data_IF_842911074781
#
_entry.id   IF_842911074781
#
_cell.length_a   1.000
_cell.length_b   1.000
_cell.length_c   1.000
_cell.angle_alpha   90.00
_cell.angle_beta   90.00
_cell.angle_gamma   90.00
#
_symmetry.space_group_name_H-M   'P 1'
#
loop_
_entity.id
_entity.type
_entity.pdbx_description
1 polymer ?
#
# COMPACT_ATOMS: atom_id res chain seq x y z
N UNK A 1 -22.44 -7.09 7.27
CA UNK A 1 -21.89 -5.80 7.75
C UNK A 1 -20.60 -5.44 6.03
N UNK A 2 -20.82 -4.14 5.59
CA UNK A 2 -19.81 -4.18 4.55
C UNK A 2 -18.64 -4.25 5.20
N UNK A 3 -17.71 -3.99 4.38
CA UNK A 3 -15.99 -3.84 4.77
C UNK A 3 -15.68 -2.57 4.16
N UNK A 4 -15.09 -2.04 4.97
CA UNK A 4 -14.74 -0.50 4.83
C UNK A 4 -13.20 -0.32 4.05
N UNK A 5 -12.46 -1.70 3.55
CA UNK A 5 -11.60 -1.57 2.90
C UNK A 5 -11.69 -3.29 1.95
N UNK A 6 -11.63 -3.14 1.17
CA UNK A 6 -11.93 -3.92 -0.47
C UNK A 6 -10.32 -4.40 -0.03
N UNK A 7 -9.86 -5.03 -0.94
CA UNK A 7 -8.56 -5.65 -1.21
C UNK A 7 -8.76 -6.67 -2.26
N UNK A 8 -8.02 -6.39 -3.51
CA UNK A 8 -7.81 -7.41 -4.40
C UNK A 8 -6.58 -7.39 -5.23
N UNK A 9 -6.16 -8.90 -5.07
CA UNK A 9 -4.47 -9.08 -5.11
C UNK A 9 -4.85 -10.08 -6.68
N UNK A 10 -4.20 -9.35 -7.61
CA UNK A 10 -3.31 -9.66 -8.68
C UNK A 10 -1.56 -10.20 -8.77
N UNK A 11 -1.53 -11.57 -8.99
CA UNK A 11 -0.13 -11.68 -9.13
C UNK A 11 0.75 -12.58 -10.17
N UNK A 12 1.42 -12.42 -11.01
CA UNK A 12 2.29 -12.51 -12.17
C UNK A 12 3.10 -12.68 -11.74
N UNK A 13 4.05 -14.21 -11.57
CA UNK A 13 5.38 -14.55 -11.31
C UNK A 13 5.78 -13.70 -10.18
N UNK A 14 7.01 -12.87 -10.31
CA UNK A 14 7.12 -12.43 -9.06
C UNK A 14 6.97 -10.83 -9.13
N UNK A 15 5.66 -10.43 -9.66
CA UNK A 15 5.22 -9.32 -10.06
C UNK A 15 3.64 -9.52 -9.00
N UNK A 16 2.91 -8.57 -8.45
CA UNK A 16 2.21 -8.63 -7.25
C UNK A 16 1.80 -7.13 -7.02
N UNK A 17 0.39 -7.01 -7.44
CA UNK A 17 -0.76 -5.87 -7.66
C UNK A 17 -1.78 -5.87 -6.43
N UNK A 18 -1.64 -5.13 -5.61
CA UNK A 18 -2.89 -4.82 -4.19
C UNK A 18 -3.74 -3.65 -4.99
N UNK A 19 -4.82 -4.02 -5.49
CA UNK A 19 -5.84 -2.71 -5.82
C UNK A 19 -6.89 -2.85 -4.23
N UNK A 20 -6.50 -1.70 -3.74
CA UNK A 20 -7.48 -0.72 -2.61
C UNK A 20 -8.74 -0.34 -2.81
N UNK A 21 -9.37 -0.31 -2.31
CA UNK A 21 -10.55 0.31 -2.30
C UNK A 21 -11.57 1.04 -0.88
N UNK A 22 -11.43 1.93 -0.68
CA UNK A 22 -12.53 2.44 0.69
C UNK A 22 -11.26 3.42 1.72
N UNK A 23 -11.41 2.67 2.70
CA UNK A 23 -10.46 3.51 3.86
C UNK A 23 -9.59 2.40 4.95
N UNK A 24 -8.41 2.93 5.22
CA UNK A 24 -7.12 2.96 5.49
C UNK A 24 -7.05 3.54 6.91
N UNK A 25 -7.60 2.89 8.07
CA UNK A 25 -7.43 3.38 9.51
C UNK A 25 -7.30 2.34 10.42
N UNK A 26 -7.24 2.89 11.51
CA UNK A 26 -6.91 2.19 12.32
C UNK A 26 -7.81 0.43 13.07
N UNK A 27 -9.08 0.53 12.17
CA UNK A 27 -9.75 -1.21 12.12
C UNK A 27 -8.98 -1.48 11.05
N UNK A 28 -8.98 -0.50 9.58
CA UNK A 28 -8.83 -1.59 8.69
C UNK A 28 -7.30 -2.26 8.13
N UNK A 29 -6.42 -1.07 8.58
CA UNK A 29 -5.15 -1.16 8.49
C UNK A 29 -4.41 -2.78 8.93
N UNK A 30 -4.96 -3.21 10.28
CA UNK A 30 -4.24 -4.40 10.36
C UNK A 30 -5.11 -5.57 9.67
N UNK A 31 -6.04 -5.72 8.80
CA UNK A 31 -6.82 -6.22 7.72
C UNK A 31 -5.96 -6.11 6.65
N UNK A 32 -5.31 -5.24 6.04
CA UNK A 32 -4.77 -4.68 5.10
C UNK A 32 -2.88 -5.28 5.51
N UNK A 33 -2.22 -5.28 6.33
CA UNK A 33 -1.02 -6.18 6.93
C UNK A 33 -1.20 -7.61 6.96
N UNK A 34 -2.37 -7.85 7.33
CA UNK A 34 -2.65 -9.64 7.52
C UNK A 34 -2.68 -10.15 6.10
N UNK A 35 -3.30 -9.43 5.11
CA UNK A 35 -3.40 -9.86 3.40
C UNK A 35 -2.04 -9.49 2.80
N UNK A 36 -1.16 -8.85 3.14
CA UNK A 36 0.25 -8.60 2.32
C UNK A 36 1.03 -9.95 2.54
N UNK A 37 1.18 -10.58 1.20
CA UNK A 37 2.27 -11.86 1.50
C UNK A 37 3.07 -11.60 0.30
N UNK A 38 4.40 -11.03 0.76
CA UNK A 38 5.52 -10.23 0.22
C UNK A 38 6.79 -11.71 0.08
N UNK A 39 6.46 -13.10 0.10
CA UNK A 39 7.34 -13.85 -0.91
C UNK A 39 7.44 -14.56 -1.54
N UNK A 40 8.49 -14.37 -2.05
CA UNK A 40 8.85 -14.16 -3.78
C UNK A 40 8.44 -13.05 -4.72
N UNK A 41 7.68 -12.15 -4.06
CA UNK A 41 8.01 -10.92 -4.67
C UNK A 41 8.68 -9.81 -4.90
N UNK A 42 9.14 -9.42 -6.05
CA UNK A 42 9.82 -8.71 -6.62
C UNK A 42 9.72 -7.27 -7.17
N UNK A 43 8.33 -7.48 -7.28
CA UNK A 43 7.77 -6.45 -7.92
C UNK A 43 6.27 -5.96 -7.28
N UNK A 44 6.20 -5.32 -6.09
CA UNK A 44 5.27 -4.85 -5.69
C UNK A 44 4.47 -3.62 -5.80
N UNK A 45 3.31 -3.73 -6.06
CA UNK A 45 2.52 -2.35 -6.81
C UNK A 45 0.98 -2.10 -5.67
N UNK A 46 0.85 -0.98 -5.36
CA UNK A 46 -0.40 -0.63 -4.45
C UNK A 46 -0.90 0.34 -5.49
N UNK A 47 -2.04 0.05 -5.82
CA UNK A 47 -3.21 0.72 -6.75
C UNK A 47 -4.41 1.50 -5.61
N UNK A 48 -4.00 2.92 -5.52
CA UNK A 48 -5.11 3.54 -4.85
C UNK A 48 -5.79 4.58 -5.08
N UNK A 49 -6.32 4.40 -6.17
CA UNK A 49 -7.32 5.02 -6.48
C UNK A 49 -8.56 4.95 -6.13
N UNK A 50 -9.35 4.11 -5.49
CA UNK A 50 -10.49 3.89 -4.71
C UNK A 50 -9.93 4.04 -3.25
N UNK A 51 -8.93 4.49 -2.70
CA UNK A 51 -8.67 5.23 -1.90
C UNK A 51 -8.98 6.48 -1.28
N UNK A 52 -10.14 6.62 -0.45
CA UNK A 52 -10.69 8.20 -0.14
C UNK A 52 -9.99 8.80 1.35
N UNK A 53 -9.74 7.57 2.46
CA UNK A 53 -8.86 7.96 3.06
C UNK A 53 -7.84 7.34 3.87
N UNK A 54 -6.87 7.53 4.50
CA UNK A 54 -5.13 7.23 5.12
C UNK A 54 -5.11 7.80 6.32
N UNK A 55 -4.85 6.94 7.10
CA UNK A 55 -4.16 7.11 8.55
C UNK A 55 -3.11 6.84 8.94
N UNK A 56 -2.69 6.98 10.22
CA UNK A 56 -1.55 6.88 10.63
C UNK A 56 -0.77 5.26 10.74
N UNK A 57 -2.17 4.74 10.80
CA UNK A 57 -1.73 3.46 10.81
C UNK A 57 -2.03 2.82 9.34
N UNK A 58 -2.20 3.02 8.63
CA UNK A 58 -2.17 2.57 7.17
C UNK A 58 -0.69 2.66 6.73
N UNK A 59 -0.37 4.73 7.19
CA UNK A 59 0.69 4.42 6.17
C UNK A 59 2.04 3.86 7.03
N UNK A 60 2.09 3.09 8.11
CA UNK A 60 2.95 2.22 8.80
C UNK A 60 3.04 0.91 7.96
N UNK A 61 1.76 1.39 7.85
CA UNK A 61 2.09 -0.31 7.00
C UNK A 61 2.54 -0.46 5.44
N UNK A 62 2.35 0.69 4.53
CA UNK A 62 3.22 0.47 3.65
C UNK A 62 4.48 0.48 3.60
N UNK A 63 5.07 1.42 5.01
CA UNK A 63 6.44 1.69 5.08
C UNK A 63 7.08 0.31 5.88
N UNK A 64 6.32 -0.88 6.75
CA UNK A 64 6.81 -1.77 6.54
C UNK A 64 6.45 -2.59 5.09
N UNK A 65 5.73 -2.33 4.40
CA UNK A 65 6.05 -3.08 2.96
C UNK A 65 7.27 -2.46 2.23
N UNK A 66 7.66 -1.02 2.50
CA UNK A 66 8.59 -0.96 1.25
C UNK A 66 10.18 -1.82 2.57
N UNK A 67 9.95 -1.65 3.60
CA UNK A 67 11.04 -1.69 4.42
C UNK A 67 11.47 -3.50 3.63
N UNK A 68 10.04 -4.60 3.75
CA UNK A 68 10.30 -5.93 3.80
C UNK A 68 11.01 -5.74 2.09
N UNK A 69 10.44 -4.99 1.03
CA UNK A 69 10.57 -5.21 -0.02
C UNK A 69 12.13 -4.88 -0.62
N UNK A 70 12.23 -4.08 0.32
CA UNK A 70 14.41 -3.34 0.15
C UNK A 70 14.75 -4.56 0.76
N UNK A 71 14.62 -4.83 1.88
CA UNK A 71 15.09 -6.50 2.47
C UNK A 71 15.70 -7.27 1.75
N UNK A 72 14.04 -7.74 0.49
CA UNK A 72 14.60 -8.90 -0.46
C UNK A 72 15.44 -7.97 -1.52
N UNK A 73 15.73 -7.38 -2.09
CA UNK A 73 16.03 -6.81 -3.41
C UNK A 73 15.43 -6.35 -4.14
N UNK A 74 13.65 -6.32 -3.96
CA UNK A 74 12.85 -6.18 -4.71
C UNK A 74 12.54 -4.18 -4.79
N UNK A 75 11.23 -4.06 -5.82
CA UNK A 75 10.59 -2.51 -5.80
C UNK A 75 9.33 -2.38 -5.50
N UNK A 76 9.59 -1.45 -4.81
CA UNK A 76 7.98 -1.33 -4.40
C UNK A 76 7.14 -0.01 -5.12
N UNK A 77 5.87 0.27 -5.80
CA UNK A 77 5.00 1.84 -6.64
C UNK A 77 4.10 1.72 -5.65
N UNK A 78 3.79 2.94 -4.98
CA UNK A 78 1.46 3.33 -4.99
C UNK A 78 1.42 4.14 -6.36
N UNK A 79 0.79 3.51 -6.88
CA UNK A 79 -0.05 4.47 -7.63
C UNK A 79 -1.20 4.75 -7.70
N UNK A 80 -1.48 5.90 -8.05
CA UNK A 80 -3.01 6.53 -8.61
C UNK A 80 -3.78 7.32 -7.36
N UNK A 81 -2.46 7.69 -6.68
CA UNK A 81 -3.04 8.50 -5.43
C UNK A 81 -3.63 9.51 -5.80
N UNK A 82 -5.08 9.67 -5.07
CA UNK A 82 -5.98 11.27 -4.80
C UNK A 82 -5.11 12.00 -4.50
N UNK A 83 -5.02 13.22 -5.16
CA UNK A 83 -4.26 14.45 -4.65
C UNK A 83 -4.36 14.20 -3.11
N UNK A 84 -4.97 14.67 -2.22
CA UNK A 84 -4.94 14.09 -0.79
C UNK A 84 -4.46 13.43 0.09
N UNK A 85 -4.26 12.29 -0.31
CA UNK A 85 -3.51 10.93 0.14
C UNK A 85 -2.47 11.00 -0.23
N UNK A 86 -1.70 11.62 -1.49
CA UNK A 86 -0.50 11.83 -2.18
C UNK A 86 0.50 12.95 -1.35
N UNK A 87 -0.53 14.04 -0.58
CA UNK A 87 -0.30 15.19 -0.14
C UNK A 87 -0.23 14.50 1.75
N UNK A 88 -0.67 13.50 2.10
CA UNK A 88 -0.56 12.56 3.25
C UNK A 88 0.80 12.05 3.10
N UNK A 89 0.73 11.25 2.00
CA UNK A 89 2.61 10.43 1.93
C UNK A 89 3.87 11.69 2.08
N UNK A 90 3.23 12.43 1.06
CA UNK A 90 4.24 13.83 1.02
C UNK A 90 5.01 14.56 2.37
N UNK A 91 3.75 15.15 3.23
CA UNK A 91 3.96 15.57 4.59
C UNK A 91 4.84 14.80 5.84
N UNK A 92 4.62 13.65 5.42
CA UNK A 92 5.63 12.60 5.96
C UNK A 92 6.72 12.75 5.75
N UNK A 93 6.92 12.66 4.39
CA UNK A 93 8.51 12.57 4.28
C UNK A 93 8.67 11.16 3.07
N UNK A 94 7.28 10.33 3.11
CA UNK A 94 7.41 9.31 2.05
C UNK A 94 7.67 9.16 0.89
N UNK A 95 7.69 10.51 -0.06
CA UNK A 95 8.01 10.70 -1.23
C UNK A 95 9.35 10.60 -1.47
N UNK A 96 10.14 10.92 -0.28
CA UNK A 96 11.55 10.63 -0.23
C UNK A 96 12.33 8.89 -0.19
N UNK A 97 11.01 8.24 0.00
CA UNK A 97 11.88 6.88 0.26
C UNK A 97 11.22 5.77 -0.18
N UNK A 98 9.69 5.92 -1.04
CA UNK A 98 9.02 5.68 -1.52
C UNK A 98 8.49 6.00 -3.25
N UNK A 99 8.37 5.18 -4.00
CA UNK A 99 8.19 5.43 -5.54
C UNK A 99 6.56 5.99 -5.42
N UNK A 100 5.78 6.82 -5.41
CA UNK A 100 4.90 7.31 -5.32
C UNK A 100 3.97 8.54 -6.79
N UNK A 101 2.73 7.74 -6.99
CA UNK A 101 2.43 8.48 -8.25
C UNK A 101 0.95 8.45 -7.80
#
# INVERSE_FOLDING_TARGET
MISELSINVSQNGGACTYVLTGRIDSTTAPQLAANIHLEGVRELVFDLAGIDYLSSAGLRVFLQAQTTMNKAGGAMRIIHCRPHIQGLFSAVGFTAIMDIA
#
